data_IF_089603507367
#
_entry.id   IF_089603507367
#
_cell.length_a   1.000
_cell.length_b   1.000
_cell.length_c   1.000
_cell.angle_alpha   90.00
_cell.angle_beta   90.00
_cell.angle_gamma   90.00
#
_symmetry.space_group_name_H-M   'P 1'
#
loop_
_entity.id
_entity.type
_entity.pdbx_description
1 polymer ?
#
# COMPACT_ATOMS: atom_id res chain seq x y z
N UNK A 1 9.67 -42.54 21.61
CA UNK A 1 8.26 -41.51 22.06
C UNK A 1 9.05 -40.12 21.49
N UNK A 2 8.18 -39.69 20.17
CA UNK A 2 8.32 -38.34 19.52
C UNK A 2 7.84 -37.42 20.25
N UNK A 3 8.14 -36.63 20.68
CA UNK A 3 7.31 -35.19 21.47
C UNK A 3 7.07 -34.26 20.29
N UNK A 4 5.93 -34.16 20.22
CA UNK A 4 5.20 -33.55 19.88
C UNK A 4 5.08 -31.87 20.17
N UNK A 5 5.14 -31.30 19.32
CA UNK A 5 5.52 -29.65 19.92
C UNK A 5 3.70 -28.82 20.21
N UNK A 6 3.45 -27.71 20.78
CA UNK A 6 1.97 -27.57 21.04
C UNK A 6 1.74 -26.58 19.61
N UNK A 7 0.61 -26.88 19.02
CA UNK A 7 -0.19 -26.55 17.96
C UNK A 7 -0.41 -24.69 18.81
N UNK A 8 -0.19 -23.76 18.13
CA UNK A 8 -0.65 -22.38 18.24
C UNK A 8 -1.95 -22.50 17.99
N UNK A 9 -3.06 -22.41 18.81
CA UNK A 9 -4.33 -21.70 18.71
C UNK A 9 -4.41 -19.73 18.46
N UNK A 10 -5.00 -19.89 17.52
CA UNK A 10 -5.51 -18.36 17.08
C UNK A 10 -5.53 -17.87 18.57
N UNK A 11 -5.14 -16.42 19.20
CA UNK A 11 -5.76 -15.98 20.70
C UNK A 11 -7.00 -15.44 19.93
N UNK A 12 -7.55 -15.12 20.76
CA UNK A 12 -9.09 -15.10 21.62
C UNK A 12 -9.29 -13.46 20.82
N UNK A 13 -10.34 -13.20 20.16
CA UNK A 13 -10.99 -11.97 19.77
C UNK A 13 -10.87 -10.58 21.33
N UNK A 14 -10.23 -9.84 21.03
CA UNK A 14 -10.42 -8.94 22.27
C UNK A 14 -11.73 -7.88 21.66
N UNK A 15 -12.35 -8.09 23.33
CA UNK A 15 -13.93 -7.18 23.62
C UNK A 15 -13.86 -5.64 22.96
N UNK A 16 -14.21 -5.84 21.88
CA UNK A 16 -14.65 -4.42 21.13
C UNK A 16 -13.95 -4.49 19.99
N UNK A 17 -13.11 -5.02 19.31
CA UNK A 17 -12.61 -4.84 17.93
C UNK A 17 -13.33 -5.32 17.06
N UNK A 18 -13.63 -4.26 16.08
CA UNK A 18 -14.59 -4.46 14.92
C UNK A 18 -14.67 -5.70 13.98
N UNK A 19 -15.52 -6.73 13.99
CA UNK A 19 -15.17 -8.16 12.86
C UNK A 19 -14.68 -7.23 11.26
N UNK A 20 -13.74 -7.91 10.79
CA UNK A 20 -13.28 -7.46 9.45
C UNK A 20 -14.15 -8.18 8.91
N UNK A 21 -14.84 -6.20 7.84
CA UNK A 21 -15.57 -7.40 6.47
C UNK A 21 -14.99 -8.11 5.68
N UNK A 22 -15.99 -8.74 5.45
CA UNK A 22 -15.95 -9.91 4.78
C UNK A 22 -14.94 -10.27 3.55
N UNK A 23 -14.67 -8.59 2.69
CA UNK A 23 -13.81 -8.18 1.92
C UNK A 23 -12.83 -8.74 2.27
N UNK A 24 -12.70 -7.45 3.38
CA UNK A 24 -10.86 -7.55 4.22
C UNK A 24 -10.37 -9.08 4.41
N UNK A 25 -11.33 -9.74 5.08
CA UNK A 25 -10.95 -11.18 5.33
C UNK A 25 -10.47 -11.67 3.88
N UNK A 26 -11.05 -12.18 2.84
CA UNK A 26 -10.99 -12.48 1.32
C UNK A 26 -9.62 -11.58 1.03
N UNK A 27 -9.22 -10.93 0.96
CA UNK A 27 -8.21 -9.87 0.54
C UNK A 27 -7.05 -10.27 0.90
N UNK A 28 -6.78 -10.44 2.74
CA UNK A 28 -6.22 -10.63 3.41
C UNK A 28 -5.31 -12.22 3.16
N UNK A 29 -6.62 -13.18 3.64
CA UNK A 29 -6.52 -14.36 3.07
C UNK A 29 -5.95 -14.93 1.56
N UNK A 30 -6.33 -14.37 0.74
CA UNK A 30 -5.91 -14.70 -1.07
C UNK A 30 -4.27 -13.84 -0.62
N UNK A 31 -3.92 -12.98 -0.18
CA UNK A 31 -2.96 -12.51 -0.33
C UNK A 31 -1.85 -13.58 0.51
N UNK A 32 -2.28 -13.58 1.71
CA UNK A 32 -1.25 -14.82 2.78
C UNK A 32 -1.33 -16.26 2.31
N UNK A 33 -2.30 -16.92 1.37
CA UNK A 33 -2.50 -18.04 1.20
C UNK A 33 -1.23 -17.97 -0.51
N UNK A 34 -1.60 -16.90 -1.14
CA UNK A 34 -0.15 -17.02 -2.45
C UNK A 34 1.49 -16.77 -1.18
N UNK A 35 1.48 -15.52 -0.37
CA UNK A 35 2.77 -15.61 0.26
C UNK A 35 2.90 -17.02 0.97
N UNK A 36 2.15 -18.05 1.24
CA UNK A 36 2.64 -19.49 1.84
C UNK A 36 2.72 -20.30 0.54
N UNK A 37 2.50 -20.27 -0.54
CA UNK A 37 2.81 -20.65 -1.39
C UNK A 37 3.91 -20.70 -2.27
N UNK A 38 4.40 -19.71 -2.29
CA UNK A 38 6.19 -19.41 -2.53
C UNK A 38 6.95 -20.54 -1.68
N UNK A 39 7.98 -20.02 -2.60
CA UNK A 39 9.39 -21.31 -2.55
C UNK A 39 9.89 -20.71 -1.07
N UNK A 40 10.38 -21.44 0.16
CA UNK A 40 10.77 -21.05 1.51
C UNK A 40 12.22 -19.73 1.38
N UNK A 41 12.92 -19.65 0.10
CA UNK A 41 14.35 -18.61 -0.26
C UNK A 41 13.54 -17.33 -0.55
N UNK A 42 14.05 -16.49 0.23
CA UNK A 42 13.56 -15.03 0.50
C UNK A 42 12.63 -14.49 1.57
N UNK A 43 11.89 -15.51 2.37
CA UNK A 43 11.21 -15.44 3.60
C UNK A 43 11.96 -15.53 4.38
N UNK A 44 10.85 -14.44 5.73
CA UNK A 44 11.96 -14.08 6.88
C UNK A 44 12.54 -15.62 7.84
N UNK A 45 13.26 -15.30 7.98
CA UNK A 45 13.82 -16.75 9.25
C UNK A 45 14.23 -16.14 10.88
N UNK A 46 14.05 -17.11 11.33
CA UNK A 46 14.20 -16.91 12.87
C UNK A 46 13.42 -15.57 13.50
N UNK A 47 13.90 -14.57 13.99
CA UNK A 47 13.75 -13.65 14.51
C UNK A 47 13.34 -12.53 13.32
N UNK A 48 13.25 -12.92 12.14
CA UNK A 48 12.91 -11.58 11.29
C UNK A 48 11.74 -11.20 10.63
N UNK A 49 11.64 -9.63 10.42
CA UNK A 49 9.80 -9.85 10.25
C UNK A 49 10.15 -8.70 8.96
N UNK A 50 9.39 -8.40 8.36
CA UNK A 50 9.03 -7.60 7.06
C UNK A 50 7.26 -7.02 7.25
N UNK A 51 6.97 -6.62 6.41
CA UNK A 51 5.96 -5.85 5.63
C UNK A 51 5.97 -6.70 4.34
N UNK A 52 4.21 -6.88 4.50
CA UNK A 52 4.21 -7.67 2.96
C UNK A 52 2.89 -6.83 2.18
N UNK A 53 3.01 -6.39 1.28
CA UNK A 53 1.79 -6.10 0.41
C UNK A 53 1.70 -6.62 -1.01
N UNK A 54 0.47 -6.20 -1.63
CA UNK A 54 -0.14 -7.14 -2.57
C UNK A 54 -1.46 -6.23 -3.25
N UNK A 55 -1.12 -6.29 -4.65
CA UNK A 55 -1.90 -5.88 -5.79
C UNK A 55 -3.03 -7.36 -6.15
N UNK A 56 -4.07 -6.64 -5.50
CA UNK A 56 -5.06 -8.24 -6.16
C UNK A 56 -6.17 -7.58 -7.39
N UNK A 57 -6.82 -8.77 -7.60
CA UNK A 57 -7.87 -8.51 -8.78
C UNK A 57 -9.30 -9.03 -8.21
N UNK A 58 -9.86 -8.64 -8.34
CA UNK A 58 -11.31 -9.03 -8.51
C UNK A 58 -12.56 -9.24 -9.92
N UNK A 59 -12.61 -10.14 -9.78
CA UNK A 59 -13.71 -10.12 -11.11
C UNK A 59 -15.17 -10.21 -10.91
N UNK A 60 -16.01 -9.56 -11.64
CA UNK A 60 -17.62 -9.61 -11.27
C UNK A 60 -18.34 -10.79 -11.03
N UNK A 61 -17.98 -11.75 -10.93
CA UNK A 61 -18.42 -13.18 -10.92
C UNK A 61 -18.65 -13.80 -10.01
N UNK A 62 -16.91 -13.26 -9.01
CA UNK A 62 -16.56 -14.20 -7.90
C UNK A 62 -15.78 -12.63 -6.98
N UNK A 63 -16.49 -11.66 -6.82
CA UNK A 63 -15.92 -10.41 -6.42
C UNK A 63 -15.04 -11.05 -4.79
N UNK A 64 -15.22 -12.37 -4.15
CA UNK A 64 -15.10 -12.55 -2.46
C UNK A 64 -13.73 -13.40 -3.35
N UNK A 65 -13.00 -13.58 -4.10
CA UNK A 65 -11.93 -14.55 -4.29
C UNK A 65 -11.01 -14.21 -5.11
N UNK A 66 -10.56 -12.46 -4.96
CA UNK A 66 -9.50 -11.77 -5.52
C UNK A 66 -8.15 -12.68 -6.21
N UNK A 67 -7.85 -12.64 -7.17
CA UNK A 67 -6.50 -12.92 -7.76
C UNK A 67 -5.24 -12.08 -7.13
N UNK A 68 -4.33 -12.96 -7.01
CA UNK A 68 -3.38 -12.30 -6.51
C UNK A 68 -2.51 -11.82 -7.77
N UNK A 69 -2.24 -10.24 -8.41
CA UNK A 69 -1.18 -9.93 -9.13
C UNK A 69 -0.06 -9.77 -8.82
N UNK A 70 0.28 -9.03 -8.04
CA UNK A 70 1.44 -8.90 -7.72
C UNK A 70 1.75 -9.10 -6.15
N UNK A 71 2.49 -9.03 -5.42
CA UNK A 71 3.13 -8.95 -4.25
C UNK A 71 4.85 -8.61 -3.93
N UNK A 72 5.10 -8.07 -2.25
CA UNK A 72 6.34 -7.64 -2.60
C UNK A 72 6.21 -7.52 -1.06
N UNK A 73 7.53 -7.85 -0.29
CA UNK A 73 8.16 -7.43 0.72
C UNK A 73 8.87 -6.67 0.84
N UNK A 74 9.38 -5.83 2.32
CA UNK A 74 10.41 -5.47 2.27
C UNK A 74 10.14 -3.95 3.61
N UNK A 75 10.88 -3.07 4.04
CA UNK A 75 11.12 -2.08 5.06
C UNK A 75 12.53 -1.09 4.68
N UNK A 76 12.62 -1.11 4.19
CA UNK A 76 14.23 -0.53 3.75
C UNK A 76 14.23 0.21 2.27
N UNK A 77 15.27 1.26 2.23
CA UNK A 77 15.78 2.19 1.39
C UNK A 77 16.99 2.48 1.22
N UNK A 78 17.37 2.94 0.04
CA UNK A 78 19.00 3.14 0.14
C UNK A 78 19.20 4.54 0.15
N UNK A 79 20.12 4.66 0.97
CA UNK A 79 20.78 6.04 1.33
C UNK A 79 20.94 6.70 0.14
N UNK A 80 20.90 8.15 0.20
CA UNK A 80 21.08 9.02 -0.52
C UNK A 80 22.63 9.07 -1.78
N UNK A 81 23.51 8.37 -0.53
CA UNK A 81 25.23 8.11 -1.07
C UNK A 81 24.96 7.06 -1.60
N UNK A 82 24.15 6.52 -1.61
CA UNK A 82 23.92 5.16 -2.66
C UNK A 82 23.08 5.28 -3.68
N UNK A 83 22.97 6.30 -4.54
CA UNK A 83 22.28 6.40 -5.68
C UNK A 83 22.72 6.24 -6.81
N UNK A 84 22.35 5.87 -7.68
CA UNK A 84 23.57 5.39 -8.70
C UNK A 84 22.64 6.20 -10.21
N UNK A 85 23.20 7.19 -10.94
CA UNK A 85 22.45 8.03 -12.49
C UNK A 85 22.44 6.72 -12.95
N UNK A 86 22.72 5.25 -12.99
CA UNK A 86 22.59 4.32 -14.02
C UNK A 86 20.98 3.65 -13.83
N UNK A 87 20.43 3.96 -13.13
CA UNK A 87 18.80 3.42 -13.04
C UNK A 87 18.88 1.76 -12.81
N UNK A 88 19.99 1.62 -12.13
CA UNK A 88 20.68 -0.12 -12.03
C UNK A 88 20.10 -0.61 -10.32
N UNK A 89 19.70 0.18 -9.82
CA UNK A 89 19.49 0.13 -8.73
C UNK A 89 18.05 0.27 -7.95
N UNK A 90 17.34 -0.50 -6.82
CA UNK A 90 16.12 -0.24 -6.44
C UNK A 90 15.99 0.90 -5.23
N UNK A 91 15.71 1.92 -5.45
CA UNK A 91 15.69 3.11 -4.09
C UNK A 91 15.11 2.76 -2.92
N UNK A 92 13.58 2.35 -3.57
CA UNK A 92 13.23 1.58 -2.35
C UNK A 92 12.26 0.25 -2.45
N UNK A 93 12.85 -0.57 -1.47
CA UNK A 93 12.22 -1.73 -1.05
C UNK A 93 11.25 -1.77 0.07
N UNK A 94 10.01 -1.20 -0.17
CA UNK A 94 9.12 -0.81 0.71
C UNK A 94 8.31 -2.06 0.03
N UNK A 95 7.59 -2.89 0.94
CA UNK A 95 6.35 -3.77 0.32
C UNK A 95 5.38 -3.43 -1.07
N UNK A 96 4.84 -1.94 -0.59
CA UNK A 96 3.86 -1.27 -1.59
C UNK A 96 4.22 -0.89 -2.83
N UNK A 97 6.09 -0.92 -2.64
CA UNK A 97 6.54 -0.24 -3.69
C UNK A 97 6.97 -1.49 -4.39
N UNK A 98 7.31 -2.72 -3.92
CA UNK A 98 8.10 -3.46 -4.76
C UNK A 98 6.75 -4.15 -5.47
N UNK A 99 5.76 -4.20 -4.63
CA UNK A 99 4.48 -4.75 -4.99
C UNK A 99 3.58 -4.28 -6.85
N UNK A 100 4.14 -3.20 -6.46
CA UNK A 100 3.52 -1.93 -7.27
C UNK A 100 4.03 -2.43 -8.50
N UNK A 101 5.90 -2.34 -8.17
CA UNK A 101 7.28 -2.46 -9.64
C UNK A 101 6.87 -3.73 -10.01
N UNK A 102 6.81 -5.23 -9.42
CA UNK A 102 6.19 -6.47 -9.96
C UNK A 102 4.88 -6.06 -10.84
N UNK A 103 4.06 -5.43 -10.48
CA UNK A 103 2.66 -5.10 -11.09
C UNK A 103 2.49 -4.63 -12.33
N UNK A 104 3.62 -3.51 -12.91
CA UNK A 104 4.47 -2.71 -14.12
C UNK A 104 4.94 -3.77 -14.57
N UNK A 105 5.50 -5.10 -14.31
CA UNK A 105 6.19 -5.80 -14.72
C UNK A 105 5.10 -6.37 -15.41
N UNK A 106 4.73 -7.06 -14.78
CA UNK A 106 3.15 -8.12 -15.29
C UNK A 106 2.40 -7.13 -16.80
N UNK A 107 1.68 -5.90 -16.47
CA UNK A 107 1.41 -5.51 -16.82
C UNK A 107 1.77 -5.15 -18.43
N UNK A 108 3.29 -4.94 -18.80
CA UNK A 108 3.97 -5.36 -19.37
C UNK A 108 4.23 -6.17 -20.32
N UNK A 109 4.13 -7.32 -19.36
CA UNK A 109 4.20 -8.76 -20.00
C UNK A 109 2.95 -9.20 -20.45
N UNK A 110 1.62 -8.78 -20.07
CA UNK A 110 0.54 -9.10 -20.53
C UNK A 110 0.38 -8.38 -21.83
N UNK A 111 0.45 -7.15 -22.04
CA UNK A 111 0.71 -6.15 -23.63
C UNK A 111 1.22 -6.80 -24.56
N UNK A 112 2.38 -7.08 -24.20
CA UNK A 112 3.61 -7.21 -25.02
C UNK A 112 3.11 -8.97 -25.54
N UNK A 113 2.33 -9.86 -24.88
CA UNK A 113 2.44 -11.30 -25.76
C UNK A 113 1.02 -10.69 -26.26
N UNK A 114 0.18 -9.74 -26.18
CA UNK A 114 -0.65 -9.27 -27.29
C UNK A 114 -2.10 -10.36 -27.36
N UNK A 115 -1.91 -11.42 -25.96
CA UNK A 115 -3.85 -11.69 -25.91
C UNK A 115 -4.13 -11.08 -24.51
N UNK A 116 -4.98 -10.34 -24.48
CA UNK A 116 -5.55 -10.02 -23.80
C UNK A 116 -6.08 -10.78 -23.33
N UNK A 117 -5.40 -10.84 -21.47
CA UNK A 117 -5.87 -11.61 -20.71
C UNK A 117 -7.80 -11.50 -20.38
N UNK A 118 -8.02 -11.89 -19.68
CA UNK A 118 -9.61 -11.86 -18.84
C UNK A 118 -9.93 -10.44 -18.64
N UNK A 119 -8.78 -9.92 -17.72
CA UNK A 119 -8.95 -8.37 -17.16
C UNK A 119 -8.68 -7.00 -17.58
N UNK A 120 -7.82 -7.48 -18.89
CA UNK A 120 -7.10 -6.22 -19.53
C UNK A 120 -7.07 -6.24 -20.68
N UNK A 121 -8.29 -5.20 -21.72
CA UNK A 121 -8.70 -5.21 -23.00
C UNK A 121 -7.94 -4.28 -23.70
N UNK A 122 -7.18 -4.30 -25.00
CA UNK A 122 -7.43 -3.14 -25.70
C UNK A 122 -8.36 -2.12 -26.13
N UNK A 123 -8.67 -0.75 -26.30
CA UNK A 123 -9.37 0.01 -26.87
C UNK A 123 -9.55 -0.27 -28.25
N UNK A 124 -10.76 -0.04 -28.48
CA UNK A 124 -11.33 -0.51 -30.12
C UNK A 124 -10.94 0.59 -31.31
N UNK A 125 -10.45 1.64 -30.59
CA UNK A 125 -9.94 2.99 -31.38
C UNK A 125 -8.15 2.49 -31.69
N UNK A 126 -7.78 1.32 -30.91
CA UNK A 126 -6.46 0.85 -30.95
C UNK A 126 -5.70 1.62 -30.04
N UNK A 127 -5.97 2.73 -29.47
CA UNK A 127 -4.59 3.95 -28.69
C UNK A 127 -4.13 3.53 -27.48
N UNK A 128 -4.96 2.71 -26.60
CA UNK A 128 -4.52 1.83 -25.02
C UNK A 128 -5.18 1.07 -24.78
N UNK A 129 -4.23 0.50 -23.78
CA UNK A 129 -5.10 -1.06 -22.91
C UNK A 129 -6.15 -0.41 -21.98
N UNK A 130 -6.89 -0.81 -21.39
CA UNK A 130 -7.47 -0.78 -20.42
C UNK A 130 -8.17 -1.65 -19.49
N UNK A 131 -8.39 -1.30 -18.03
CA UNK A 131 -8.82 -2.54 -17.05
C UNK A 131 -10.14 -2.59 -17.80
N UNK A 132 -10.52 -4.32 -17.57
CA UNK A 132 -11.79 -4.68 -18.27
C UNK A 132 -13.31 -4.07 -17.62
N UNK A 133 -14.28 -3.75 -17.74
CA UNK A 133 -15.37 -3.49 -16.74
C UNK A 133 -15.37 -4.65 -16.02
N UNK A 134 -16.15 -3.71 -14.98
CA UNK A 134 -16.60 -4.82 -14.01
C UNK A 134 -15.15 -5.31 -13.42
N UNK A 135 -13.78 -5.47 -13.80
CA UNK A 135 -13.54 -5.87 -12.84
C UNK A 135 -12.33 -4.63 -11.85
N UNK A 136 -11.69 -5.29 -10.85
CA UNK A 136 -11.65 -3.81 -10.05
C UNK A 136 -10.03 -4.30 -9.48
N UNK A 137 -9.03 -3.46 -9.18
CA UNK A 137 -7.74 -3.43 -8.87
C UNK A 137 -7.25 -3.08 -7.24
N UNK A 138 -6.70 -3.64 -6.15
CA UNK A 138 -6.94 -3.45 -5.13
C UNK A 138 -5.56 -3.70 -4.67
N UNK A 139 -5.41 -3.16 -3.45
CA UNK A 139 -4.02 -3.30 -2.88
C UNK A 139 -4.27 -3.95 -1.44
N UNK A 140 -3.75 -5.00 -1.03
CA UNK A 140 -3.57 -5.50 0.58
C UNK A 140 -2.25 -5.36 1.30
N UNK A 141 -2.20 -4.42 2.40
CA UNK A 141 -0.96 -4.28 3.27
C UNK A 141 -0.76 -5.04 4.59
N UNK A 142 -0.43 -5.34 4.95
CA UNK A 142 -0.23 -6.16 6.41
C UNK A 142 0.23 -5.05 7.40
N UNK A 143 0.89 -3.93 7.29
CA UNK A 143 0.81 -2.92 8.37
C UNK A 143 0.00 -1.62 7.98
N UNK A 144 0.34 -0.15 8.67
CA UNK A 144 -0.29 0.90 8.00
C UNK A 144 1.20 1.12 7.30
N UNK A 145 0.53 1.82 6.26
CA UNK A 145 1.77 2.40 5.31
C UNK A 145 2.67 3.70 5.86
N UNK A 146 3.77 3.90 5.78
CA UNK A 146 4.69 4.92 6.34
C UNK A 146 4.28 6.20 5.65
N UNK A 147 4.17 6.98 6.83
CA UNK A 147 3.50 8.57 6.34
C UNK A 147 1.91 8.95 6.96
N UNK A 148 1.81 8.09 7.19
CA UNK A 148 0.14 7.92 7.80
C UNK A 148 0.69 8.94 9.21
N UNK A 149 -0.35 10.20 9.08
CA UNK A 149 0.04 10.82 10.15
C UNK A 149 -1.31 10.67 10.95
N UNK A 150 -1.13 10.66 12.52
CA UNK A 150 -2.52 10.83 13.22
C UNK A 150 -3.09 12.08 12.65
N UNK A 151 -4.17 12.26 12.48
CA UNK A 151 -5.34 13.64 12.06
C UNK A 151 -4.94 14.14 14.20
N UNK A 152 -4.98 15.30 14.09
CA UNK A 152 -5.42 16.13 15.50
C UNK A 152 -6.89 15.96 15.86
N UNK A 153 -7.17 15.63 16.75
CA UNK A 153 -8.49 15.68 17.02
C UNK A 153 -9.38 17.30 16.59
N UNK A 154 -9.03 18.22 15.75
CA UNK A 154 -9.45 19.38 15.45
C UNK A 154 -9.58 19.95 14.91
N UNK A 155 -10.16 20.50 13.61
CA UNK A 155 -10.02 21.42 12.31
C UNK A 155 -8.75 22.76 13.02
N UNK A 156 -9.14 22.98 14.58
CA UNK A 156 -8.60 24.59 14.99
C UNK A 156 -7.19 23.99 15.14
N UNK A 157 -6.78 22.95 15.22
CA UNK A 157 -5.35 22.35 15.61
C UNK A 157 -4.05 22.55 14.12
N UNK A 158 -4.81 22.29 13.27
CA UNK A 158 -4.61 22.37 11.96
C UNK A 158 -4.29 23.20 11.25
N UNK A 159 -5.26 24.34 11.83
CA UNK A 159 -5.23 25.81 11.59
C UNK A 159 -3.64 26.56 12.58
N UNK A 160 -3.93 25.70 13.60
CA UNK A 160 -2.87 26.76 14.71
C UNK A 160 -1.15 25.82 13.94
N UNK A 161 -1.38 25.43 13.68
CA UNK A 161 -0.10 24.72 13.39
C UNK A 161 0.21 25.56 12.00
N UNK A 162 -0.49 25.72 11.17
CA UNK A 162 -0.24 27.19 10.03
C UNK A 162 0.01 28.03 10.77
N UNK A 163 -0.34 29.01 11.74
CA UNK A 163 -0.19 29.69 12.03
C UNK A 163 1.19 30.06 13.24
N UNK A 164 1.64 29.11 13.47
CA UNK A 164 3.46 29.41 14.44
C UNK A 164 4.40 29.08 13.58
N UNK A 165 4.76 30.05 12.94
CA UNK A 165 5.62 30.64 11.93
C UNK A 165 7.03 30.75 12.94
N UNK A 166 7.52 29.96 12.38
CA UNK A 166 9.54 30.58 12.05
C UNK A 166 9.96 30.13 10.96
N UNK A 167 10.12 30.96 9.61
CA UNK A 167 11.07 31.46 9.06
C UNK A 167 11.89 30.33 7.99
N UNK A 168 10.61 29.44 7.33
CA UNK A 168 11.29 28.83 6.60
C UNK A 168 9.81 28.10 5.26
N UNK A 169 9.75 28.52 4.13
CA UNK A 169 8.58 28.52 3.48
C UNK A 169 7.24 27.78 3.74
N UNK A 170 6.43 28.62 2.94
CA UNK A 170 5.04 28.78 3.47
C UNK A 170 4.08 27.51 2.48
N UNK A 171 4.23 25.98 3.34
CA UNK A 171 3.84 25.19 2.88
C UNK A 171 4.18 24.25 4.39
N UNK A 172 3.12 23.45 5.30
CA UNK A 172 3.06 22.84 6.33
C UNK A 172 3.05 21.12 5.08
N UNK A 173 4.31 20.91 4.74
CA UNK A 173 4.27 19.95 3.15
C UNK A 173 3.60 18.41 3.89
N UNK A 174 2.28 18.35 4.39
CA UNK A 174 1.87 16.83 4.67
C UNK A 174 2.47 15.47 3.97
N UNK A 175 3.88 15.91 2.65
CA UNK A 175 4.58 15.06 2.29
C UNK A 175 5.76 14.68 3.06
N UNK A 176 5.89 13.42 3.88
CA UNK A 176 7.05 13.26 4.03
C UNK A 176 8.09 12.34 3.95
N UNK A 177 9.53 12.30 3.95
CA UNK A 177 10.69 11.60 3.06
C UNK A 177 10.74 10.22 4.76
N UNK A 178 10.72 9.06 4.14
CA UNK A 178 11.22 7.99 4.83
C UNK A 178 12.77 8.61 5.42
N UNK A 179 13.17 8.19 7.05
CA UNK A 179 14.08 8.58 7.78
C UNK A 179 15.11 7.88 7.50
N UNK A 180 15.07 6.68 7.05
CA UNK A 180 16.20 5.75 6.46
C UNK A 180 17.08 5.36 7.47
N UNK A 181 17.64 4.17 7.15
CA UNK A 181 19.11 3.71 8.15
C UNK A 181 20.45 4.71 7.98
N UNK A 182 20.92 5.57 8.54
CA UNK A 182 22.41 6.11 8.05
C UNK A 182 22.12 7.77 7.41
N UNK A 183 22.27 7.60 6.30
CA UNK A 183 22.26 8.55 5.88
C UNK A 183 21.12 8.54 5.19
N UNK A 184 19.73 9.68 5.48
CA UNK A 184 18.94 10.41 5.04
C UNK A 184 18.55 9.72 3.41
N UNK A 185 17.71 9.43 3.14
CA UNK A 185 16.55 8.46 1.57
C UNK A 185 15.88 9.65 1.13
N UNK A 186 16.12 9.87 0.09
CA UNK A 186 15.43 10.75 -0.89
C UNK A 186 14.17 10.34 -1.42
N UNK A 187 13.78 9.35 -0.99
CA UNK A 187 12.70 8.17 -1.06
C UNK A 187 11.39 9.00 -0.01
N UNK A 188 10.14 9.45 -0.49
CA UNK A 188 8.93 10.11 -0.15
C UNK A 188 7.72 8.77 0.70
N UNK A 189 7.73 9.24 1.68
CA UNK A 189 6.73 7.90 2.41
C UNK A 189 5.96 7.24 1.42
N UNK A 190 5.19 5.74 1.76
CA UNK A 190 4.39 5.03 0.79
C UNK A 190 3.23 5.60 1.07
N UNK A 191 2.71 6.28 1.83
CA UNK A 191 1.30 7.03 2.12
C UNK A 191 1.39 8.36 0.89
N UNK A 192 2.18 8.89 0.48
CA UNK A 192 2.19 9.97 0.11
C UNK A 192 2.59 9.66 -1.46
N UNK A 193 3.35 7.75 -2.13
CA UNK A 193 3.46 7.15 -3.11
C UNK A 193 1.79 7.04 -3.53
N UNK A 194 0.95 6.53 -2.43
CA UNK A 194 -0.14 5.97 -2.28
C UNK A 194 -1.17 7.28 -2.93
N UNK A 195 -1.01 8.06 -2.26
CA UNK A 195 -2.08 9.43 -2.61
C UNK A 195 -1.76 9.83 -3.93
N UNK A 196 -0.32 9.90 -4.17
CA UNK A 196 -0.08 10.29 -5.78
C UNK A 196 -0.72 9.13 -6.86
N UNK A 197 -0.94 7.47 -6.58
CA UNK A 197 -1.36 7.15 -7.63
C UNK A 197 -2.56 7.22 -7.74
N UNK A 198 -3.21 7.46 -6.38
CA UNK A 198 -4.79 7.89 -6.62
C UNK A 198 -5.07 9.27 -7.83
N UNK A 199 -4.38 9.81 -7.75
CA UNK A 199 -4.38 10.69 -9.05
C UNK A 199 -3.69 11.00 -10.20
N UNK A 200 -2.61 9.99 -10.51
CA UNK A 200 -2.02 9.87 -11.96
C UNK A 200 -2.34 8.14 -12.16
N UNK A 201 -2.65 7.32 -11.52
CA UNK A 201 -2.86 5.89 -11.71
C UNK A 201 -1.67 5.44 -11.00
N UNK A 202 -1.94 3.95 -10.68
CA UNK A 202 -0.41 3.26 -10.34
C UNK A 202 0.93 2.87 -11.62
N UNK A 203 0.21 2.95 -13.06
CA UNK A 203 0.89 2.68 -13.99
C UNK A 203 2.48 3.32 -14.34
N UNK A 204 2.14 4.70 -14.22
CA UNK A 204 3.23 5.98 -14.06
C UNK A 204 3.58 5.91 -15.09
N UNK A 205 4.87 6.50 -15.29
CA UNK A 205 4.76 7.62 -16.90
C UNK A 205 4.90 6.65 -17.98
N UNK A 206 5.70 5.74 -18.22
CA UNK A 206 6.16 5.13 -19.36
C UNK A 206 5.32 3.99 -19.83
N UNK A 207 3.95 3.66 -18.93
CA UNK A 207 3.48 2.85 -19.19
C UNK A 207 1.66 3.81 -19.45
N UNK A 208 1.76 4.83 -19.07
CA UNK A 208 0.43 5.61 -19.48
C UNK A 208 0.36 6.07 -20.82
N UNK A 209 1.76 5.81 -21.72
CA UNK A 209 1.62 6.24 -23.33
C UNK A 209 0.38 5.06 -23.63
N UNK A 210 0.45 3.76 -23.27
CA UNK A 210 -0.28 2.34 -23.75
C UNK A 210 -1.42 1.64 -23.04
N UNK A 211 -1.15 2.19 -21.78
CA UNK A 211 -2.31 1.81 -20.50
C UNK A 211 -2.78 3.28 -19.93
N UNK A 212 -4.26 3.20 -20.07
CA UNK A 212 -5.01 4.33 -19.13
C UNK A 212 -4.94 3.81 -17.65
N UNK A 213 -5.01 5.36 -17.03
CA UNK A 213 -4.85 5.13 -15.62
C UNK A 213 -5.44 4.11 -14.91
N UNK A 214 -4.52 3.48 -14.33
CA UNK A 214 -5.03 2.07 -13.28
C UNK A 214 -5.65 2.73 -11.77
N UNK A 215 -6.39 2.70 -11.24
CA UNK A 215 -6.98 3.10 -9.79
C UNK A 215 -6.98 2.16 -8.78
N UNK A 216 -6.92 2.14 -7.91
CA UNK A 216 -6.94 1.70 -6.53
C UNK A 216 -8.66 1.14 -6.43
N UNK A 217 -9.34 -0.11 -6.25
CA UNK A 217 -10.35 0.20 -6.07
C UNK A 217 -10.64 0.66 -4.36
N UNK A 218 -9.42 -0.64 -3.68
CA UNK A 218 -9.68 -0.65 -2.29
C UNK A 218 -8.15 -0.61 -1.80
N UNK A 219 -8.10 -0.32 -0.46
CA UNK A 219 -6.95 -0.32 0.10
C UNK A 219 -7.51 -1.13 1.37
N UNK A 220 -6.85 -2.37 1.84
CA UNK A 220 -6.84 -3.47 2.57
C UNK A 220 -5.79 -3.27 4.14
N UNK A 221 -5.92 -2.87 4.73
CA UNK A 221 -4.77 -2.77 5.93
C UNK A 221 -5.05 -3.68 7.30
N UNK A 222 -3.77 -4.60 7.48
CA UNK A 222 -4.14 -5.29 8.59
C UNK A 222 -3.69 -4.42 10.42
N UNK A 223 -4.91 -5.10 10.65
CA UNK A 223 -5.03 -4.62 12.42
C UNK A 223 -4.08 -4.41 12.87
N UNK A 224 -3.63 -3.85 13.93
CA UNK A 224 -2.28 -3.83 14.68
C UNK A 224 -2.55 -4.93 15.76
N UNK A 225 -1.61 -5.47 16.07
CA UNK A 225 -1.83 -6.46 17.19
C UNK A 225 -2.13 -5.70 18.60
N UNK A 226 -1.43 -4.56 19.83
CA UNK A 226 -1.36 -4.36 20.38
C UNK A 226 -2.63 -2.98 20.50
N UNK A 227 -3.38 -3.05 19.59
CA UNK A 227 -4.77 -2.19 19.09
C UNK A 227 -4.15 -1.12 19.02
N UNK A 228 -5.43 -0.31 18.42
CA UNK A 228 -5.01 1.34 17.97
C UNK A 228 -5.46 2.35 19.12
N UNK A 229 -4.80 3.28 19.54
CA UNK A 229 -5.38 4.33 20.52
C UNK A 229 -6.93 4.60 20.45
N UNK A 230 -6.78 5.05 21.60
CA UNK A 230 -8.36 4.95 21.93
C UNK A 230 -8.82 6.55 20.93
N UNK A 231 -10.01 6.04 20.20
CA UNK A 231 -10.50 6.80 18.86
C UNK A 231 -9.80 6.96 17.38
N UNK A 232 -8.88 5.95 17.33
CA UNK A 232 -8.17 5.57 16.27
C UNK A 232 -8.36 4.62 15.41
N UNK A 233 -9.07 4.88 14.25
CA UNK A 233 -9.57 3.27 13.48
C UNK A 233 -8.51 3.95 12.00
N UNK A 234 -8.19 2.84 11.44
CA UNK A 234 -7.28 2.67 10.20
C UNK A 234 -8.20 3.39 9.52
N UNK A 235 -9.00 3.13 9.09
CA UNK A 235 -9.79 3.45 8.11
C UNK A 235 -10.05 4.87 8.39
N UNK A 236 -10.94 5.55 9.49
CA UNK A 236 -10.71 6.75 9.57
C UNK A 236 -9.75 7.83 9.44
N UNK A 237 -8.86 7.54 9.57
CA UNK A 237 -7.38 8.53 10.28
C UNK A 237 -7.11 8.07 8.21
N UNK A 238 -7.14 7.11 7.23
CA UNK A 238 -6.45 7.30 6.07
C UNK A 238 -7.68 8.28 5.56
N UNK A 239 -8.65 7.62 5.61
CA UNK A 239 -9.84 8.69 4.76
C UNK A 239 -9.66 10.12 4.87
N UNK A 240 -10.07 10.42 6.25
CA UNK A 240 -9.49 11.63 6.67
C UNK A 240 -8.66 12.50 5.78
N UNK A 241 -7.21 11.79 6.31
CA UNK A 241 -5.89 12.35 5.76
C UNK A 241 -5.89 12.41 4.05
N UNK A 242 -6.31 11.11 3.34
CA UNK A 242 -6.26 10.99 1.82
C UNK A 242 -7.33 12.55 1.48
N UNK A 243 -8.58 12.15 1.66
CA UNK A 243 -9.32 13.94 1.66
C UNK A 243 -8.88 14.99 1.39
N UNK A 244 -7.89 15.21 2.51
CA UNK A 244 -7.56 16.57 2.97
C UNK A 244 -6.41 16.35 2.34
N UNK A 245 -5.75 15.44 1.59
CA UNK A 245 -4.71 15.59 0.72
C UNK A 245 -5.07 16.03 -1.16
N UNK A 246 -5.74 15.40 -1.06
CA UNK A 246 -6.83 15.53 -2.34
C UNK A 246 -7.74 16.30 -2.55
N UNK A 247 -8.55 17.09 -2.06
CA UNK A 247 -9.29 18.10 -1.48
C UNK A 247 -8.59 19.16 -2.59
N UNK A 248 -7.50 19.74 -2.33
CA UNK A 248 -6.67 20.74 -3.29
C UNK A 248 -6.47 20.44 -4.67
N UNK A 249 -6.28 19.18 -5.04
CA UNK A 249 -6.05 19.25 -6.33
C UNK A 249 -7.28 18.64 -7.36
N UNK A 250 -8.68 19.00 -7.15
CA UNK A 250 -10.05 18.34 -7.79
C UNK A 250 -9.72 19.43 -8.85
N UNK A 251 -9.46 21.15 -8.67
CA UNK A 251 -9.51 21.90 -10.19
C UNK A 251 -8.50 22.22 -10.87
N UNK A 252 -7.33 21.11 -10.86
CA UNK A 252 -6.05 21.38 -11.54
C UNK A 252 -5.68 19.89 -12.54
N UNK A 253 -6.77 19.06 -12.51
CA UNK A 253 -6.32 17.93 -13.14
C UNK A 253 -6.95 18.19 -14.99
N UNK A 254 -6.20 17.58 -15.99
CA UNK A 254 -6.59 17.25 -17.08
C UNK A 254 -6.96 15.86 -17.10
N UNK A 255 -7.30 15.10 -18.08
CA UNK A 255 -8.28 14.07 -19.01
C UNK A 255 -6.40 13.37 -19.43
N UNK A 256 -6.47 12.03 -19.21
CA UNK A 256 -7.06 10.91 -18.91
C UNK A 256 -7.31 11.05 -17.11
N UNK A 257 -6.48 11.73 -16.19
CA UNK A 257 -6.76 11.53 -14.90
C UNK A 257 -8.11 12.34 -14.30
N UNK A 258 -7.79 11.47 -12.61
CA UNK A 258 -9.32 11.81 -12.05
C UNK A 258 -8.52 11.85 -10.35
N UNK A 259 -9.29 12.22 -9.20
CA UNK A 259 -9.26 11.94 -8.19
C UNK A 259 -9.90 10.28 -8.01
N UNK A 260 -9.58 9.27 -7.20
CA UNK A 260 -9.52 8.34 -7.36
C UNK A 260 -9.55 8.06 -5.43
N UNK A 261 -10.83 7.70 -4.78
CA UNK A 261 -10.70 7.73 -3.65
C UNK A 261 -10.99 6.31 -3.35
N UNK A 262 -9.92 5.13 -2.79
CA UNK A 262 -10.31 4.12 -2.54
C UNK A 262 -10.82 3.50 -1.50
N UNK A 263 -11.73 2.83 -1.27
CA UNK A 263 -12.59 2.75 0.17
C UNK A 263 -11.49 1.88 0.87
N UNK A 264 -11.36 2.08 2.25
CA UNK A 264 -10.54 1.84 2.99
C UNK A 264 -11.11 0.63 4.20
N UNK A 265 -10.11 -0.64 4.45
CA UNK A 265 -11.01 -1.70 5.47
C UNK A 265 -9.78 -2.23 6.02
N UNK A 266 -10.13 -2.62 7.21
CA UNK A 266 -9.17 -3.21 8.28
C UNK A 266 -9.15 -4.59 8.00
N UNK A 267 -8.09 -5.54 7.83
CA UNK A 267 -8.00 -6.91 7.71
C UNK A 267 -7.80 -7.51 8.95
N UNK A 268 -7.99 -8.63 9.31
CA UNK A 268 -7.37 -9.46 10.09
C UNK A 268 -5.62 -9.03 10.86
N UNK A 269 -5.37 -9.13 12.41
CA UNK A 269 -4.29 -8.98 13.04
C UNK A 269 -3.46 -10.06 11.78
N UNK A 270 -2.49 -9.53 11.53
CA UNK A 270 -1.46 -10.27 10.38
C UNK A 270 -0.56 -11.49 10.76
N UNK A 271 -0.19 -12.37 10.57
CA UNK A 271 0.89 -13.15 11.09
C UNK A 271 1.80 -12.35 11.54
N UNK A 272 2.67 -13.11 12.92
CA UNK A 272 3.82 -12.43 13.49
C UNK A 272 5.11 -11.98 13.24
N UNK A 273 5.40 -12.79 11.38
CA UNK A 273 6.82 -12.54 10.61
C UNK A 273 6.60 -10.89 9.80
N UNK A 274 4.89 -10.86 9.78
CA UNK A 274 4.10 -9.52 9.53
C UNK A 274 4.43 -8.27 10.68
N UNK A 275 4.04 -8.50 11.78
CA UNK A 275 4.09 -7.48 12.50
C UNK A 275 5.27 -6.73 12.78
N UNK A 276 4.96 -5.86 13.54
CA UNK A 276 6.30 -4.68 13.95
C UNK A 276 6.33 -5.40 15.64
N UNK A 277 7.68 -5.69 16.01
CA UNK A 277 8.65 -5.85 17.36
C UNK A 277 8.30 -4.83 18.25
N UNK A 278 8.01 -5.07 19.25
CA UNK A 278 7.34 -4.38 20.20
C UNK A 278 8.69 -3.73 21.09
N UNK A 279 9.01 -2.25 20.85
CA UNK A 279 10.21 -1.48 21.05
C UNK A 279 10.59 -1.00 19.83
N UNK A 280 10.34 -0.84 18.57
CA UNK A 280 9.99 -0.08 17.54
C UNK A 280 9.29 1.08 17.81
N UNK A 281 10.47 2.55 17.80
CA UNK A 281 9.51 3.35 17.81
C UNK A 281 8.95 3.74 16.41
N UNK A 282 7.25 4.14 16.28
CA UNK A 282 6.52 4.54 14.58
C UNK A 282 7.09 5.85 14.70
N UNK A 283 7.66 6.52 13.74
CA UNK A 283 7.69 6.18 11.94
C UNK A 283 9.03 5.64 11.94
N UNK A 284 9.94 5.20 13.14
CA UNK A 284 11.23 4.90 12.69
C UNK A 284 11.63 3.21 11.75
N UNK A 285 10.36 2.85 11.24
CA UNK A 285 10.73 1.24 10.51
C UNK A 285 10.74 1.83 9.47
N UNK A 286 10.91 2.64 8.90
CA UNK A 286 11.48 2.75 7.39
C UNK A 286 12.99 2.64 7.37
N UNK A 287 13.73 1.95 7.25
CA UNK A 287 15.33 1.88 8.07
C UNK A 287 15.79 0.63 7.35
#
# INVERSE_FOLDING_TARGET
MTSMLPSSSPAAPREGAVAPSPWAEAASSSALRHYRSLPKKGKPQGRESTVLAAFLLSNPQDPQNPTVLSMGTGTKCLGASRLSGRGDLVHDAHAEVIARRALIRLLYSEIDRGASPEWLVASEDGGRWRLRDGHSLHLYITQLPCGVMPVPPSESELREQLDVGVNRCSDISFVQRKPGRGDTTLSMSCFDKITRWSVVGIQGALLSHILEPLYLTTITIGQLHDGAPEGFTIENNIDKVLDARLSSLSSRLSAPFKLSKPKIFEAPVPPKEFQQISGDVPPLTCG
#
